data_IF_173450338640
#
_entry.id   IF_173450338640
#
_cell.length_a   1.000
_cell.length_b   1.000
_cell.length_c   1.000
_cell.angle_alpha   90.00
_cell.angle_beta   90.00
_cell.angle_gamma   90.00
#
_symmetry.space_group_name_H-M   'P 1'
#
loop_
_entity.id
_entity.type
_entity.pdbx_description
1 polymer ?
#
# COMPACT_ATOMS: atom_id res chain seq x y z
N UNK A 1 -29.02 12.51 32.77
CA UNK A 1 -29.44 13.57 32.24
C UNK A 1 -28.07 14.43 32.33
N UNK A 2 -27.18 14.94 31.61
CA UNK A 2 -26.53 15.74 30.90
C UNK A 2 -26.19 14.71 29.63
N UNK A 3 -26.63 15.26 28.74
CA UNK A 3 -26.06 15.22 27.15
C UNK A 3 -25.31 16.33 27.23
N UNK A 4 -23.71 15.79 27.54
CA UNK A 4 -22.69 17.24 26.69
C UNK A 4 -22.74 16.93 25.17
N UNK A 5 -23.42 18.29 24.95
CA UNK A 5 -23.15 18.09 23.54
C UNK A 5 -21.59 18.47 23.23
N UNK A 6 -20.76 17.65 22.99
CA UNK A 6 -19.46 18.38 21.96
C UNK A 6 -19.23 17.99 20.77
N UNK A 7 -20.21 19.45 20.40
CA UNK A 7 -19.93 20.14 19.63
C UNK A 7 -18.50 19.78 19.14
N UNK A 8 -18.05 19.16 18.29
CA UNK A 8 -16.82 18.45 17.74
C UNK A 8 -16.53 19.98 17.04
N UNK A 9 -15.93 20.87 17.34
CA UNK A 9 -15.24 21.92 16.81
C UNK A 9 -14.81 21.33 15.34
N UNK A 10 -14.95 21.88 14.10
CA UNK A 10 -14.71 21.86 13.08
C UNK A 10 -13.57 22.76 12.90
N UNK A 11 -12.12 21.32 12.44
CA UNK A 11 -10.72 22.11 12.57
C UNK A 11 -10.92 22.98 10.78
N UNK A 12 -10.30 23.90 10.56
CA UNK A 12 -10.45 24.19 9.66
C UNK A 12 -9.42 25.03 9.26
N UNK A 13 -8.25 24.61 8.42
CA UNK A 13 -7.01 25.03 7.85
C UNK A 13 -6.92 25.46 6.58
N UNK A 14 -6.59 26.17 6.71
CA UNK A 14 -6.63 27.72 5.05
C UNK A 14 -5.10 27.58 4.55
N UNK A 15 -4.82 26.85 3.31
CA UNK A 15 -3.66 27.23 2.81
C UNK A 15 -3.82 28.45 1.52
N UNK A 16 -3.31 29.16 1.92
CA UNK A 16 -3.07 30.30 1.19
C UNK A 16 -2.36 30.72 -0.02
N UNK A 17 -2.40 31.19 -0.94
CA UNK A 17 -1.13 31.44 -2.09
C UNK A 17 -0.03 30.18 -2.37
N UNK A 18 -1.34 29.30 -2.92
CA UNK A 18 -0.54 27.91 -3.62
C UNK A 18 -0.74 28.33 -4.97
N UNK A 19 0.26 27.47 -5.45
CA UNK A 19 0.32 27.35 -6.63
C UNK A 19 0.00 25.66 -6.95
N UNK A 20 -1.36 25.43 -7.09
CA UNK A 20 -1.83 24.09 -7.21
C UNK A 20 -1.82 23.38 -8.60
N UNK A 21 -1.23 22.09 -7.92
CA UNK A 21 -0.67 21.04 -9.67
C UNK A 21 -1.32 19.83 -9.20
N UNK A 22 -2.44 19.72 -10.33
CA UNK A 22 -3.34 18.74 -10.28
C UNK A 22 -4.39 18.48 -11.75
N UNK A 23 -4.19 16.91 -11.92
CA UNK A 23 -4.75 16.80 -12.95
C UNK A 23 -4.71 17.35 -14.54
N UNK A 24 -2.47 17.61 -14.11
CA UNK A 24 -2.23 18.42 -15.28
C UNK A 24 -2.57 19.47 -15.93
N UNK A 25 -3.37 20.12 -14.92
CA UNK A 25 -3.37 21.57 -14.41
C UNK A 25 -2.16 22.60 -13.90
N UNK A 26 -1.91 23.32 -13.59
CA UNK A 26 -1.04 24.26 -12.91
C UNK A 26 -1.60 25.80 -12.77
N UNK A 27 -2.59 26.25 -11.51
CA UNK A 27 -3.31 27.57 -10.75
C UNK A 27 -2.86 27.66 -9.98
N UNK A 28 -2.97 29.01 -9.36
CA UNK A 28 -2.92 29.82 -8.37
C UNK A 28 -4.07 29.86 -7.53
N UNK A 29 -3.92 29.28 -6.57
CA UNK A 29 -5.28 29.51 -5.76
C UNK A 29 -5.52 29.01 -4.00
N UNK A 30 -6.05 29.52 -3.49
CA UNK A 30 -6.46 29.09 -1.85
C UNK A 30 -6.93 27.90 -1.85
N UNK A 31 -6.81 27.14 -1.00
CA UNK A 31 -7.43 25.74 -0.39
C UNK A 31 -7.77 25.45 0.70
N UNK A 32 -9.16 25.23 1.13
CA UNK A 32 -9.82 24.85 2.88
C UNK A 32 -10.11 23.74 2.66
N UNK A 33 -9.23 23.24 3.99
CA UNK A 33 -9.61 22.14 4.55
C UNK A 33 -10.53 21.95 5.71
N UNK A 34 -11.59 20.87 5.67
CA UNK A 34 -12.17 20.82 6.95
C UNK A 34 -12.05 19.51 7.45
N UNK A 35 -11.33 19.31 8.66
CA UNK A 35 -11.42 18.50 9.03
C UNK A 35 -10.41 17.30 8.33
N UNK A 36 -10.49 16.46 7.21
CA UNK A 36 -9.73 15.78 7.06
C UNK A 36 -10.23 15.27 5.23
N UNK A 37 -11.47 16.61 4.67
CA UNK A 37 -11.56 16.74 3.74
C UNK A 37 -11.32 18.02 2.67
N UNK A 38 -10.86 17.80 1.69
CA UNK A 38 -10.93 19.31 1.03
C UNK A 38 -12.56 19.94 1.19
N UNK A 39 -12.28 21.35 1.45
CA UNK A 39 -13.81 21.96 1.61
C UNK A 39 -14.08 22.88 -0.07
N UNK A 40 -13.10 23.39 -0.26
CA UNK A 40 -13.41 24.66 -0.81
C UNK A 40 -12.10 25.16 -1.76
N UNK A 41 -11.80 25.11 -3.08
CA UNK A 41 -10.69 25.49 -3.98
C UNK A 41 -11.16 26.67 -4.53
N UNK A 42 -10.56 27.92 -4.12
CA UNK A 42 -11.03 29.22 -5.20
C UNK A 42 -9.82 30.45 -5.16
N UNK A 43 -10.16 31.25 -5.88
CA UNK A 43 -8.89 32.18 -5.97
C UNK A 43 -8.66 33.11 -5.38
N UNK A 44 -9.33 33.50 -3.91
CA UNK A 44 -9.11 33.99 -2.97
C UNK A 44 -10.17 33.11 -1.95
N UNK A 45 -9.87 32.85 -0.65
CA UNK A 45 -10.55 32.81 0.19
C UNK A 45 -10.64 33.85 1.45
N UNK A 46 -11.74 34.13 2.04
CA UNK A 46 -11.27 34.97 3.04
C UNK A 46 -11.07 34.47 4.43
N UNK A 47 -9.61 34.38 5.13
CA UNK A 47 -9.56 34.22 6.54
C UNK A 47 -10.43 34.31 7.40
N UNK A 48 -10.97 33.38 8.09
CA UNK A 48 -11.81 33.54 9.60
C UNK A 48 -10.85 33.18 10.71
N UNK A 49 -11.03 34.30 12.01
CA UNK A 49 -10.75 33.99 13.50
C UNK A 49 -10.42 32.62 13.39
N UNK A 50 -11.39 31.65 13.09
CA UNK A 50 -11.28 30.63 14.07
C UNK A 50 -10.65 29.28 13.02
N UNK A 51 -9.76 29.89 11.99
CA UNK A 51 -9.21 29.33 10.68
C UNK A 51 -7.68 29.07 11.24
N UNK A 52 -7.04 27.92 10.92
CA UNK A 52 -5.35 27.81 10.89
C UNK A 52 -5.16 28.21 9.53
N UNK A 53 -3.96 29.47 9.69
CA UNK A 53 -3.80 29.52 7.85
C UNK A 53 -2.77 29.39 7.97
N UNK A 54 -1.76 28.78 6.77
CA UNK A 54 -0.70 28.64 6.38
C UNK A 54 -0.28 29.52 4.40
N UNK A 55 0.69 30.33 4.84
CA UNK A 55 0.51 31.17 3.62
C UNK A 55 1.70 30.07 2.82
N UNK A 56 1.94 29.56 1.61
CA UNK A 56 2.17 29.02 1.05
C UNK A 56 3.52 29.92 0.01
N UNK A 57 3.11 30.79 -0.30
CA UNK A 57 4.39 31.80 -0.44
C UNK A 57 4.50 31.73 -2.09
N UNK A 58 3.14 31.11 -2.89
CA UNK A 58 3.08 30.68 -3.85
C UNK A 58 3.95 28.80 -4.21
N UNK A 59 4.27 28.18 -3.20
CA UNK A 59 5.16 27.14 -3.00
C UNK A 59 4.36 26.38 -3.78
N UNK A 60 4.54 25.06 -4.32
CA UNK A 60 3.48 24.19 -5.41
C UNK A 60 3.04 22.90 -4.32
N UNK A 61 1.84 23.14 -4.50
CA UNK A 61 0.22 22.33 -3.51
C UNK A 61 0.40 21.24 -4.66
N UNK A 62 0.81 19.63 -4.24
CA UNK A 62 0.25 18.57 -4.49
C UNK A 62 -0.94 17.56 -4.08
N UNK A 63 -1.42 16.72 -4.56
CA UNK A 63 -2.33 15.73 -3.53
C UNK A 63 -1.02 14.95 -3.61
N UNK A 64 -1.21 14.37 -2.22
CA UNK A 64 -0.63 13.23 -1.47
C UNK A 64 -0.39 12.05 -2.72
N UNK A 65 1.05 11.78 -2.10
CA UNK A 65 1.34 10.52 -2.94
C UNK A 65 0.28 9.37 -2.71
N UNK A 66 0.01 8.02 -3.31
CA UNK A 66 -0.02 6.93 -2.87
C UNK A 66 0.87 5.70 -3.58
N UNK A 67 1.12 5.39 -2.11
CA UNK A 67 2.11 4.00 -2.84
C UNK A 67 1.76 2.51 -2.59
N UNK A 68 1.83 1.99 -3.30
CA UNK A 68 0.80 0.75 -3.39
C UNK A 68 1.27 -0.27 -3.60
N UNK A 69 2.29 -0.54 -2.61
CA UNK A 69 3.31 -1.59 -2.61
C UNK A 69 4.42 -0.98 -1.88
N UNK A 70 4.32 -1.78 -0.30
CA UNK A 70 4.98 -1.31 0.60
C UNK A 70 5.21 -2.49 1.45
N UNK A 71 6.68 -2.52 2.51
CA UNK A 71 7.07 -3.59 2.71
C UNK A 71 7.26 -3.14 4.19
N UNK A 72 6.66 -2.96 5.10
CA UNK A 72 7.07 -2.19 6.25
C UNK A 72 7.39 -3.38 7.85
N UNK A 73 6.84 -4.64 7.27
CA UNK A 73 7.30 -5.94 7.90
C UNK A 73 6.78 -6.20 9.47
N UNK A 74 5.60 -4.98 9.57
CA UNK A 74 5.27 -5.51 11.21
C UNK A 74 3.67 -6.22 10.98
N UNK A 75 3.38 -6.69 11.13
CA UNK A 75 3.84 -7.80 12.87
C UNK A 75 5.11 -8.76 12.28
N UNK A 76 5.94 -8.88 13.56
CA UNK A 76 6.87 -9.73 13.83
C UNK A 76 8.24 -10.15 12.67
N UNK A 77 8.39 -8.80 12.01
CA UNK A 77 9.65 -8.51 11.23
C UNK A 77 10.10 -7.11 11.76
N UNK A 78 9.83 -6.87 12.89
CA UNK A 78 10.03 -5.36 13.29
C UNK A 78 11.41 -5.22 13.02
N UNK A 79 12.48 -5.78 13.42
CA UNK A 79 13.66 -5.64 13.50
C UNK A 79 14.33 -4.97 11.93
N UNK A 80 13.68 -5.20 10.71
CA UNK A 80 13.71 -4.51 9.48
C UNK A 80 12.76 -3.19 9.54
N UNK A 81 11.82 -2.97 9.82
CA UNK A 81 11.20 -2.00 10.11
C UNK A 81 9.83 -2.18 10.69
N UNK A 82 8.91 -1.07 10.82
CA UNK A 82 7.35 -0.86 11.85
C UNK A 82 6.76 0.29 10.63
N UNK A 83 5.25 0.19 11.31
CA UNK A 83 4.35 0.96 10.47
C UNK A 83 4.85 2.36 10.98
N UNK A 84 5.04 2.32 12.71
CA UNK A 84 5.37 3.72 13.41
C UNK A 84 6.74 4.48 12.44
N UNK A 85 7.36 3.71 12.48
CA UNK A 85 8.52 4.24 11.43
C UNK A 85 8.58 4.33 10.36
N UNK A 86 8.37 3.13 9.28
CA UNK A 86 8.27 3.55 7.85
C UNK A 86 6.59 4.58 7.34
N UNK A 87 5.83 3.97 8.34
CA UNK A 87 5.01 5.55 7.98
C UNK A 87 5.08 6.93 8.10
N UNK A 88 5.60 7.30 8.86
CA UNK A 88 6.42 8.69 9.25
C UNK A 88 7.47 9.20 8.00
N UNK A 89 8.53 8.09 7.63
CA UNK A 89 9.56 8.25 6.38
C UNK A 89 8.61 8.37 5.37
N UNK A 90 7.53 7.09 4.86
CA UNK A 90 6.71 7.64 4.14
C UNK A 90 5.85 9.31 3.50
N UNK A 91 5.71 9.87 4.57
CA UNK A 91 4.98 10.86 4.80
C UNK A 91 5.77 12.05 4.80
N UNK A 92 6.95 11.66 5.15
CA UNK A 92 8.98 12.76 5.04
C UNK A 92 8.94 12.99 3.41
N UNK A 93 8.37 11.57 2.29
CA UNK A 93 8.43 12.04 1.34
C UNK A 93 7.72 11.98 -0.13
N UNK A 94 6.28 12.58 1.06
CA UNK A 94 5.30 12.94 0.90
C UNK A 94 4.17 11.99 0.05
N UNK A 95 4.52 10.98 0.53
CA UNK A 95 3.44 9.56 0.58
C UNK A 95 1.99 9.76 1.68
N UNK A 96 1.28 10.13 1.50
CA UNK A 96 0.18 10.25 2.37
C UNK A 96 -0.88 9.40 2.78
N UNK A 97 -0.85 8.03 1.66
CA UNK A 97 -0.95 6.88 1.66
C UNK A 97 -0.84 5.38 1.26
N UNK A 98 -0.34 4.30 1.73
CA UNK A 98 0.18 3.59 1.37
C UNK A 98 -0.90 1.91 1.52
N UNK A 99 -0.01 1.28 0.68
CA UNK A 99 -1.16 -0.17 0.67
C UNK A 99 0.37 -1.39 0.62
N UNK A 100 -0.04 -1.69 2.27
CA UNK A 100 0.97 -2.82 2.59
C UNK A 100 0.40 -4.34 2.17
N UNK A 101 1.97 -5.47 1.79
CA UNK A 101 1.82 -6.05 1.20
C UNK A 101 1.75 -7.41 2.72
N UNK A 102 1.48 -8.55 2.44
CA UNK A 102 0.57 -9.23 3.43
C UNK A 102 2.18 -10.25 4.07
N UNK A 103 3.43 -10.27 3.45
CA UNK A 103 4.53 -10.87 3.82
C UNK A 103 5.31 -10.53 5.31
N UNK A 104 4.22 -10.93 6.26
CA UNK A 104 4.62 -10.29 7.50
C UNK A 104 4.96 -11.65 8.44
N UNK A 105 5.18 -12.07 9.70
CA UNK A 105 4.68 -12.90 10.28
C UNK A 105 4.15 -12.89 11.90
N UNK A 106 3.02 -13.33 11.80
CA UNK A 106 2.44 -14.73 10.61
C UNK A 106 1.54 -13.67 9.83
N UNK A 107 1.74 -14.22 8.03
CA UNK A 107 1.42 -13.72 6.96
C UNK A 107 0.12 -13.17 7.53
N UNK A 108 -0.43 -11.90 6.50
CA UNK A 108 -1.98 -11.59 6.56
C UNK A 108 -2.76 -12.40 5.30
N UNK A 109 -3.11 -13.69 5.80
CA UNK A 109 -3.45 -14.63 4.97
C UNK A 109 -5.14 -15.02 5.40
N UNK A 110 -6.03 -14.31 6.79
CA UNK A 110 -6.79 -14.56 7.12
C UNK A 110 -7.61 -12.78 7.49
N UNK A 111 -8.96 -13.15 7.84
CA UNK A 111 -9.83 -11.85 8.71
C UNK A 111 -8.81 -11.36 9.64
N UNK A 112 -8.71 -12.37 10.52
CA UNK A 112 -8.44 -12.34 11.90
C UNK A 112 -6.48 -11.48 11.88
N UNK A 113 -5.39 -11.98 11.16
CA UNK A 113 -4.56 -11.64 10.57
C UNK A 113 -5.00 -9.99 9.89
N UNK A 114 -5.68 -9.88 9.07
CA UNK A 114 -6.10 -8.85 8.71
C UNK A 114 -6.42 -7.92 9.58
N UNK A 115 -7.56 -8.14 10.60
CA UNK A 115 -8.15 -6.85 11.22
C UNK A 115 -7.06 -6.86 12.65
N UNK A 116 -5.87 -7.86 12.92
CA UNK A 116 -5.20 -7.36 14.11
C UNK A 116 -3.82 -6.22 12.94
N UNK A 117 -3.37 -6.26 12.21
CA UNK A 117 -2.79 -5.63 11.57
C UNK A 117 -3.37 -3.87 10.99
N UNK A 118 -4.68 -4.25 10.87
CA UNK A 118 -5.49 -2.63 10.70
C UNK A 118 -5.39 -1.78 12.51
N UNK A 119 -5.52 -2.80 13.74
CA UNK A 119 -5.38 -2.46 15.06
C UNK A 119 -3.78 -1.42 15.34
N UNK A 120 -3.10 -2.66 14.54
CA UNK A 120 -1.36 -2.13 15.12
C UNK A 120 -1.43 -0.32 14.35
N UNK A 121 -2.36 -0.62 13.08
CA UNK A 121 -1.98 0.88 11.96
C UNK A 121 -2.62 1.99 12.81
N UNK A 122 -4.12 1.49 13.07
CA UNK A 122 -4.64 2.57 14.06
C UNK A 122 -4.00 3.49 14.99
N UNK A 123 -2.99 2.45 15.65
CA UNK A 123 -2.65 3.24 16.69
C UNK A 123 -0.94 4.15 16.35
N UNK A 124 -0.87 3.03 15.42
CA UNK A 124 1.24 3.74 15.10
C UNK A 124 1.13 4.84 13.43
N UNK A 125 0.14 4.48 12.77
CA UNK A 125 0.51 5.20 11.38
C UNK A 125 0.13 6.68 11.35
N UNK A 126 1.22 7.41 10.81
CA UNK A 126 1.00 8.53 10.68
C UNK A 126 0.21 8.58 9.50
N UNK A 127 0.29 8.19 8.51
CA UNK A 127 -0.44 7.90 6.87
C UNK A 127 -1.90 7.40 6.95
N UNK A 128 -2.48 7.61 6.43
CA UNK A 128 -3.59 6.54 5.42
C UNK A 128 -3.16 5.25 5.26
N UNK A 129 -4.34 3.93 5.47
CA UNK A 129 -3.16 2.37 5.11
C UNK A 129 -4.27 1.96 4.57
N UNK A 130 -3.72 1.25 4.02
CA UNK A 130 -4.60 -0.50 3.71
C UNK A 130 -3.99 -1.46 3.48
N UNK A 131 -4.17 -2.72 3.52
CA UNK A 131 -3.27 -4.12 3.32
C UNK A 131 -3.96 -4.67 2.62
N UNK A 132 -2.96 -5.90 1.75
CA UNK A 132 -3.15 -6.86 1.45
C UNK A 132 -3.72 -8.13 1.85
N UNK A 133 -4.97 -8.92 1.71
CA UNK A 133 -4.98 -10.35 1.80
C UNK A 133 -4.00 -10.93 0.84
N UNK A 134 -2.91 -11.96 1.47
CA UNK A 134 -2.22 -12.75 1.16
C UNK A 134 -3.09 -13.94 0.51
N UNK A 135 -2.98 -14.26 -0.67
CA UNK A 135 -3.51 -15.38 -1.30
C UNK A 135 -2.15 -16.69 -0.37
N UNK A 136 -3.07 -17.73 -0.36
CA UNK A 136 -2.28 -19.22 -0.21
C UNK A 136 -3.06 -20.35 -1.28
N UNK A 137 -2.39 -21.10 -1.24
CA UNK A 137 -3.12 -22.58 -1.67
C UNK A 137 -4.07 -23.20 -1.62
N UNK A 138 -4.73 -23.16 0.12
CA UNK A 138 -5.45 -23.40 0.41
C UNK A 138 -6.35 -22.40 1.50
N UNK A 139 -6.32 -21.03 0.97
CA UNK A 139 -6.94 -19.85 1.57
C UNK A 139 -8.43 -19.11 1.10
N UNK A 140 -8.69 -20.10 -0.19
CA UNK A 140 -9.86 -19.76 -1.13
C UNK A 140 -11.03 -18.92 -0.88
N UNK A 141 -11.57 -19.74 0.13
CA UNK A 141 -12.71 -19.54 1.44
C UNK A 141 -12.74 -17.97 2.22
N UNK A 142 -11.10 -17.56 2.43
CA UNK A 142 -10.98 -16.55 3.16
C UNK A 142 -10.82 -15.44 1.83
N UNK A 143 -10.42 -15.77 1.18
CA UNK A 143 -10.13 -14.72 -0.28
C UNK A 143 -11.95 -14.12 -0.91
N UNK A 144 -12.80 -15.14 -0.77
CA UNK A 144 -14.57 -14.90 -1.11
C UNK A 144 -14.59 -14.03 0.02
N UNK A 145 -14.63 -14.60 0.69
CA UNK A 145 -15.44 -13.53 1.89
C UNK A 145 -14.75 -12.11 2.31
N UNK A 146 -13.42 -12.20 1.54
CA UNK A 146 -12.82 -10.60 2.04
C UNK A 146 -13.47 -9.57 1.53
N UNK A 147 -13.98 -8.76 2.61
CA UNK A 147 -15.15 -7.00 2.15
C UNK A 147 -13.53 -6.56 1.46
N UNK A 148 -14.45 -6.37 0.13
CA UNK A 148 -13.05 -5.02 -0.60
C UNK A 148 -12.98 -3.72 -0.19
N UNK A 149 -13.96 -3.28 1.01
CA UNK A 149 -14.02 -2.17 1.79
C UNK A 149 -12.38 -2.18 2.88
N UNK A 150 -12.60 -3.59 3.01
CA UNK A 150 -11.44 -3.49 4.14
C UNK A 150 -10.06 -3.83 3.83
N UNK A 151 -9.86 -4.21 2.30
CA UNK A 151 -8.35 -4.60 1.66
C UNK A 151 -8.45 -3.27 0.74
N UNK A 152 -7.12 -2.97 -0.01
CA UNK A 152 -6.75 -2.66 -0.89
C UNK A 152 -6.78 -3.93 -2.00
N UNK A 153 -6.67 -5.20 -1.81
CA UNK A 153 -6.83 -6.24 -2.87
C UNK A 153 -6.24 -7.56 -2.52
N UNK A 154 -6.12 -8.30 -3.10
CA UNK A 154 -5.68 -9.67 -2.89
C UNK A 154 -4.08 -9.94 -3.63
N UNK A 155 -3.01 -10.26 -3.10
CA UNK A 155 -1.67 -10.73 -3.37
C UNK A 155 -1.59 -12.21 -3.29
N UNK A 156 -1.12 -12.20 -4.61
CA UNK A 156 -0.92 -13.60 -5.41
C UNK A 156 0.62 -13.36 -5.33
N UNK A 157 1.59 -14.20 -5.10
CA UNK A 157 2.76 -14.60 -5.40
C UNK A 157 3.14 -16.27 -6.42
N UNK A 158 3.30 -15.85 -7.84
CA UNK A 158 2.99 -16.79 -8.18
C UNK A 158 4.84 -17.21 -8.70
N UNK A 159 5.39 -16.82 -7.97
CA UNK A 159 7.23 -17.60 -7.87
C UNK A 159 8.08 -16.03 -6.72
N UNK A 160 9.06 -16.77 -6.40
CA UNK A 160 9.75 -16.01 -5.63
C UNK A 160 9.09 -15.00 -3.71
N UNK A 161 8.73 -16.04 -3.52
CA UNK A 161 7.97 -15.94 -2.22
C UNK A 161 8.35 -16.99 -0.67
N UNK A 162 8.33 -16.10 0.12
CA UNK A 162 8.62 -16.77 1.40
C UNK A 162 7.97 -17.15 2.19
N UNK A 163 7.36 -18.28 2.69
CA UNK A 163 6.60 -19.32 3.61
C UNK A 163 5.70 -19.40 2.99
N UNK A 164 4.76 -19.64 3.39
CA UNK A 164 3.55 -20.54 2.40
C UNK A 164 2.56 -19.66 1.66
N UNK A 165 3.17 -18.63 1.12
CA UNK A 165 2.36 -17.38 0.34
C UNK A 165 2.61 -17.95 -1.33
N UNK A 166 3.42 -18.77 -1.54
CA UNK A 166 3.77 -19.31 -3.07
C UNK A 166 2.37 -20.05 -3.60
N UNK A 167 2.28 -19.38 -4.87
CA UNK A 167 0.95 -20.61 -5.24
C UNK A 167 1.30 -20.29 -6.29
N UNK A 168 1.82 -21.81 -7.19
CA UNK A 168 2.28 -21.99 -8.18
C UNK A 168 1.47 -23.07 -8.98
N UNK A 169 0.29 -23.59 -8.38
CA UNK A 169 -0.40 -24.70 -8.81
C UNK A 169 -1.83 -24.01 -9.63
N UNK A 170 -1.59 -24.21 -10.95
CA UNK A 170 -2.85 -23.88 -12.12
C UNK A 170 -4.21 -24.17 -11.13
N UNK A 171 -4.65 -24.94 -10.55
CA UNK A 171 -5.92 -24.84 -10.43
C UNK A 171 -6.07 -23.92 -9.29
N UNK A 172 -5.35 -23.75 -7.88
CA UNK A 172 -5.27 -22.68 -7.22
C UNK A 172 -5.39 -21.24 -7.87
N UNK A 173 -4.53 -20.92 -8.59
CA UNK A 173 -4.53 -19.74 -9.58
C UNK A 173 -6.01 -19.42 -9.97
N UNK A 174 -6.40 -20.73 -11.01
CA UNK A 174 -7.62 -20.16 -11.78
C UNK A 174 -9.02 -20.15 -10.64
N UNK A 175 -8.81 -20.88 -9.65
CA UNK A 175 -10.01 -20.39 -8.79
C UNK A 175 -10.04 -19.37 -8.00
N UNK A 176 -8.50 -18.84 -7.63
CA UNK A 176 -8.27 -17.30 -6.90
C UNK A 176 -8.42 -16.16 -8.07
N UNK A 177 -8.56 -16.37 -9.37
CA UNK A 177 -8.47 -15.12 -10.49
C UNK A 177 -10.12 -15.71 -10.75
N UNK A 178 -10.90 -16.16 -10.75
CA UNK A 178 -11.92 -16.94 -11.17
C UNK A 178 -12.94 -15.96 -9.99
N UNK A 179 -12.69 -16.05 -8.16
CA UNK A 179 -13.54 -15.87 -7.02
C UNK A 179 -12.99 -15.01 -6.42
N UNK A 180 -11.77 -14.43 -6.57
CA UNK A 180 -11.53 -13.05 -6.07
C UNK A 180 -12.97 -12.15 -6.11
N UNK A 181 -13.59 -11.50 -5.41
CA UNK A 181 -14.23 -9.94 -5.48
C UNK A 181 -13.80 -8.90 -5.55
N UNK A 182 -12.25 -8.86 -5.82
CA UNK A 182 -11.51 -7.64 -5.82
C UNK A 182 -10.56 -7.13 -6.21
N UNK A 183 -9.46 -6.62 -6.58
CA UNK A 183 -8.23 -6.18 -7.55
C UNK A 183 -7.44 -7.24 -6.77
N UNK A 184 -6.88 -8.06 -8.05
CA UNK A 184 -5.71 -9.09 -7.26
C UNK A 184 -4.18 -8.24 -7.72
N UNK A 185 -3.15 -8.50 -7.23
CA UNK A 185 -1.99 -8.05 -7.40
C UNK A 185 -0.92 -9.31 -7.41
N UNK A 186 -0.04 -9.48 -8.43
CA UNK A 186 0.46 -10.34 -8.42
C UNK A 186 2.33 -9.99 -8.30
N UNK A 187 3.24 -11.19 -8.34
CA UNK A 187 4.38 -10.99 -8.60
C UNK A 187 4.44 -12.48 -9.14
N UNK A 188 5.25 -12.52 -10.42
CA UNK A 188 5.16 -12.98 -11.54
C UNK A 188 6.73 -13.27 -11.79
N UNK A 189 7.22 -14.74 -11.48
CA UNK A 189 8.13 -15.13 -11.73
C UNK A 189 8.39 -16.58 -11.80
N UNK A 190 8.65 -17.26 -12.92
CA UNK A 190 8.57 -19.06 -13.17
C UNK A 190 9.64 -19.55 -12.07
N UNK A 191 9.45 -19.98 -11.56
CA UNK A 191 10.19 -20.72 -10.33
C UNK A 191 11.24 -21.92 -10.78
N UNK A 192 10.43 -22.58 -11.75
CA UNK A 192 11.30 -23.45 -12.28
C UNK A 192 12.29 -22.79 -13.13
N UNK A 193 12.07 -21.97 -14.06
CA UNK A 193 12.95 -21.66 -14.96
C UNK A 193 14.23 -20.57 -13.69
N UNK A 194 14.11 -20.07 -13.10
CA UNK A 194 14.75 -19.68 -11.93
C UNK A 194 15.59 -20.80 -11.44
N UNK A 195 15.07 -22.07 -10.92
CA UNK A 195 15.71 -22.97 -10.47
C UNK A 195 16.50 -23.70 -11.50
N UNK A 196 16.17 -24.02 -13.13
CA UNK A 196 16.87 -24.16 -13.78
C UNK A 196 18.23 -23.69 -14.46
N UNK A 197 18.01 -22.41 -14.23
CA UNK A 197 19.21 -21.33 -14.44
C UNK A 197 19.87 -21.22 -13.35
N UNK A 198 19.60 -21.18 -12.14
CA UNK A 198 20.70 -21.36 -10.62
C UNK A 198 21.54 -22.90 -11.39
N UNK A 199 20.72 -23.96 -11.63
CA UNK A 199 21.33 -25.07 -11.78
C UNK A 199 22.46 -25.33 -12.65
N UNK A 200 22.57 -24.49 -14.04
CA UNK A 200 23.19 -24.29 -14.93
C UNK A 200 24.77 -23.17 -14.36
N UNK A 201 24.58 -22.74 -13.41
CA UNK A 201 25.38 -22.18 -12.45
C UNK A 201 25.82 -22.58 -11.21
N UNK A 202 25.85 -23.58 -10.90
CA UNK A 202 25.98 -24.53 -9.85
C UNK A 202 27.90 -24.73 -9.52
N UNK A 203 28.66 -24.51 -11.00
CA UNK A 203 30.11 -25.08 -10.90
C UNK A 203 30.69 -23.76 -10.46
N UNK A 204 29.82 -22.40 -10.37
CA UNK A 204 30.41 -21.39 -10.70
C UNK A 204 30.23 -21.06 -9.09
N UNK A 205 31.60 -19.23 -8.65
CA UNK A 205 31.08 -18.82 -6.92
C UNK A 205 30.73 -17.97 -7.42
N UNK A 206 29.24 -17.84 -7.25
CA UNK A 206 28.13 -16.73 -7.31
C UNK A 206 28.36 -15.44 -7.16
N UNK A 207 27.87 -14.75 -7.88
CA UNK A 207 27.94 -13.32 -7.05
C UNK A 207 26.95 -12.57 -7.43
N UNK A 208 26.49 -11.37 -7.31
CA UNK A 208 25.27 -10.25 -7.43
C UNK A 208 25.13 -10.41 -9.24
N UNK A 209 26.45 -10.11 -9.67
CA UNK A 209 26.21 -10.09 -11.18
C UNK A 209 25.93 -11.12 -11.86
N UNK A 210 25.64 -12.41 -11.24
CA UNK A 210 24.62 -13.86 -11.82
C UNK A 210 23.35 -13.19 -11.91
N UNK A 211 22.87 -12.25 -10.60
CA UNK A 211 21.58 -12.43 -10.71
C UNK A 211 20.09 -12.29 -11.97
N UNK A 212 21.04 -11.45 -12.65
CA UNK A 212 19.82 -11.43 -14.27
C UNK A 212 19.69 -12.48 -14.99
N UNK A 213 20.92 -13.56 -14.60
CA UNK A 213 21.04 -14.66 -15.50
C UNK A 213 20.28 -16.03 -15.05
N UNK A 214 20.32 -15.80 -13.41
CA UNK A 214 19.37 -16.47 -12.39
C UNK A 214 17.78 -16.43 -12.52
N UNK A 215 17.79 -14.72 -12.28
CA UNK A 215 16.22 -14.04 -12.50
C UNK A 215 16.03 -13.56 -14.18
N UNK A 216 15.77 -14.41 -14.95
CA UNK A 216 16.14 -13.22 -16.32
C UNK A 216 14.52 -12.89 -16.81
N UNK A 217 14.64 -12.68 -17.97
CA UNK A 217 13.43 -12.05 -18.43
C UNK A 217 12.55 -12.73 -18.79
N UNK A 218 12.61 -13.91 -19.06
CA UNK A 218 11.78 -15.29 -19.57
C UNK A 218 11.29 -15.84 -18.50
N UNK A 219 11.77 -16.11 -17.48
CA UNK A 219 10.84 -16.28 -15.83
C UNK A 219 10.15 -15.22 -15.81
N UNK A 220 10.18 -14.18 -15.86
CA UNK A 220 9.25 -12.90 -15.34
C UNK A 220 8.08 -13.00 -17.05
N UNK A 221 8.47 -12.77 -17.92
CA UNK A 221 7.09 -13.20 -18.90
C UNK A 221 6.61 -14.67 -19.00
N UNK A 222 7.21 -15.63 -19.05
CA UNK A 222 6.44 -16.81 -18.80
C UNK A 222 5.73 -16.90 -17.23
N UNK A 223 5.16 -16.41 -15.98
CA UNK A 223 4.72 -16.28 -15.27
C UNK A 223 3.81 -15.00 -15.38
N UNK A 224 3.64 -13.89 -16.05
CA UNK A 224 3.37 -13.52 -16.51
C UNK A 224 2.20 -12.90 -17.55
N UNK A 225 2.24 -13.86 -18.62
CA UNK A 225 1.38 -14.24 -19.69
C UNK A 225 0.83 -15.13 -19.41
N UNK A 226 0.78 -16.09 -18.20
CA UNK A 226 -0.03 -16.80 -17.97
C UNK A 226 -1.86 -16.52 -17.32
#
# INVERSE_FOLDING_TARGET
>A
RYLNNLVLKMKKTLLKNAKIVNENNTFDADLLICNDTIDTIASEISAKDHYQVIDLEGDLLLPGMIDDQVHFREPGLEYKGCIATESRAAVAGGITSYMEMPNVSPATTTRLALNHKHDIAAQNSLANYSFYLGATPDNLEQIKACDPKLVCGVKVFMGASTGDLLVEHPQALEAIFKECPTLIATHCEKGDIISQNLAKLSSQNLTIQHHPQIRDVEACYASSSY
#
